data_IF_051345607000
#
_entry.id   IF_051345607000
#
_cell.length_a   1.000
_cell.length_b   1.000
_cell.length_c   1.000
_cell.angle_alpha   90.00
_cell.angle_beta   90.00
_cell.angle_gamma   90.00
#
_symmetry.space_group_name_H-M   'P 1'
#
loop_
_entity.id
_entity.type
_entity.pdbx_description
1 polymer ?
#
# COMPACT_ATOMS: atom_id res chain seq x y z
N UNK A 1 -15.52 6.29 -4.99
CA UNK A 1 -14.35 6.88 -5.40
C UNK A 1 -13.49 5.99 -5.61
N UNK A 2 -12.25 6.19 -7.04
CA UNK A 2 -11.00 5.56 -7.28
C UNK A 2 -9.90 6.14 -5.90
N UNK A 3 -9.68 5.61 -5.26
CA UNK A 3 -8.11 5.81 -4.56
C UNK A 3 -7.45 6.39 -5.28
N UNK A 4 -6.44 7.50 -5.26
CA UNK A 4 -5.11 7.93 -5.78
C UNK A 4 -4.04 7.47 -5.58
N UNK A 5 -2.84 8.07 -6.25
CA UNK A 5 -1.65 7.38 -5.65
C UNK A 5 -1.09 8.31 -4.47
N UNK A 6 -1.55 9.46 -4.85
CA UNK A 6 -1.17 9.98 -3.84
C UNK A 6 -1.65 10.57 -2.46
N UNK A 7 -3.39 9.78 -2.21
CA UNK A 7 -4.25 9.37 -0.89
C UNK A 7 -3.58 8.12 -0.70
N UNK A 8 -3.04 7.36 -1.39
CA UNK A 8 -2.57 5.88 -0.45
C UNK A 8 -1.10 6.26 -0.43
N UNK A 9 -0.22 7.29 -0.91
CA UNK A 9 0.77 7.59 -0.07
C UNK A 9 0.79 8.96 1.12
N UNK A 10 -0.03 9.48 1.04
CA UNK A 10 -0.73 10.07 2.41
C UNK A 10 -0.59 9.24 3.62
N UNK A 11 -1.76 8.45 3.26
CA UNK A 11 -2.01 7.14 3.95
C UNK A 11 -0.78 6.87 4.64
N UNK A 12 0.18 6.10 3.78
CA UNK A 12 1.83 5.91 4.52
C UNK A 12 2.40 6.52 5.28
N UNK A 13 2.13 7.64 5.07
CA UNK A 13 3.37 8.85 5.29
C UNK A 13 2.42 9.34 6.79
N UNK A 14 1.19 9.29 6.79
CA UNK A 14 0.39 9.56 8.26
C UNK A 14 1.11 8.39 9.47
N UNK A 15 0.63 6.86 8.68
CA UNK A 15 1.31 5.78 9.85
C UNK A 15 2.64 5.77 9.93
N UNK A 16 3.38 5.83 8.58
CA UNK A 16 4.78 5.71 9.05
C UNK A 16 5.48 6.93 8.74
N UNK A 17 5.64 7.93 9.72
CA UNK A 17 5.49 9.50 9.38
C UNK A 17 7.67 9.65 9.37
N UNK A 18 8.11 8.54 9.96
CA UNK A 18 9.51 8.65 9.88
C UNK A 18 10.13 8.20 8.66
N UNK A 19 9.47 7.34 7.80
CA UNK A 19 9.69 6.60 6.69
C UNK A 19 9.97 7.25 5.45
N UNK A 20 9.28 8.71 5.22
CA UNK A 20 9.53 9.14 3.74
C UNK A 20 9.09 8.58 2.45
N UNK A 21 7.82 8.08 2.54
CA UNK A 21 8.17 7.08 1.84
C UNK A 21 7.15 7.40 0.00
N UNK A 22 8.04 7.59 -0.48
CA UNK A 22 7.73 7.57 -1.96
C UNK A 22 7.10 7.02 -3.17
N UNK A 23 6.84 6.97 -4.35
CA UNK A 23 6.39 5.42 -4.85
C UNK A 23 7.36 4.94 -5.15
N UNK A 24 8.37 5.50 -5.79
CA UNK A 24 9.69 4.49 -5.80
C UNK A 24 10.31 4.31 -4.78
N UNK A 25 9.87 4.40 -3.37
CA UNK A 25 10.84 3.61 -2.88
C UNK A 25 10.51 2.21 -2.79
N UNK A 26 11.39 1.11 -2.35
CA UNK A 26 11.11 -0.03 -2.47
C UNK A 26 10.41 -0.71 -0.90
N UNK A 27 10.00 -1.69 -1.36
CA UNK A 27 8.85 -2.04 0.05
C UNK A 27 10.16 -2.80 0.90
N UNK A 28 11.10 -2.99 0.75
CA UNK A 28 11.92 -3.70 1.33
C UNK A 28 13.10 -2.19 2.45
N UNK A 29 12.93 -1.24 1.52
CA UNK A 29 13.46 -0.21 2.22
C UNK A 29 12.33 0.78 3.49
N UNK A 30 11.58 0.02 3.59
CA UNK A 30 10.17 0.90 4.18
C UNK A 30 10.68 0.03 5.59
N UNK A 31 10.69 -1.26 5.54
CA UNK A 31 10.62 -2.21 6.40
C UNK A 31 9.17 -2.72 7.22
N UNK A 32 8.09 -2.25 6.05
CA UNK A 32 6.98 -2.21 6.06
C UNK A 32 6.86 -3.91 6.02
N UNK A 33 5.99 -4.70 6.67
CA UNK A 33 5.86 -5.92 6.48
C UNK A 33 4.82 -6.45 5.95
N UNK A 34 4.31 -7.54 5.76
CA UNK A 34 2.77 -8.03 5.03
C UNK A 34 1.57 -7.90 6.03
N UNK A 35 2.14 -7.69 6.89
CA UNK A 35 0.62 -7.31 7.91
C UNK A 35 0.59 -5.77 8.18
N UNK A 36 1.43 -5.15 8.15
CA UNK A 36 1.40 -3.58 8.13
C UNK A 36 0.80 -3.43 6.37
N UNK A 37 0.82 -4.04 5.38
CA UNK A 37 0.19 -3.86 4.47
C UNK A 37 -1.15 -4.11 4.53
N UNK A 38 -2.01 -5.13 5.09
CA UNK A 38 -3.00 -5.73 5.43
C UNK A 38 -3.92 -4.47 6.10
N UNK A 39 -3.12 -3.91 6.85
CA UNK A 39 -3.89 -3.16 7.72
C UNK A 39 -4.16 -1.56 7.05
N UNK A 40 -2.77 -1.41 6.07
CA UNK A 40 -3.33 -0.21 5.06
C UNK A 40 -4.49 -0.73 4.47
N UNK A 41 -4.51 -1.74 3.49
CA UNK A 41 -5.68 -2.41 2.69
C UNK A 41 -6.63 -1.80 3.45
N UNK A 42 -7.05 -2.20 4.53
CA UNK A 42 -8.45 -2.01 5.65
C UNK A 42 -8.63 -0.59 5.70
N UNK A 43 -7.56 0.61 6.05
CA UNK A 43 -7.35 1.51 6.43
C UNK A 43 -8.13 2.61 5.06
N UNK A 44 -7.81 1.45 4.20
CA UNK A 44 -7.97 2.56 3.08
C UNK A 44 -9.77 2.29 2.87
N UNK A 45 -9.76 0.88 3.51
CA UNK A 45 -11.38 0.45 2.40
C UNK A 45 -12.40 1.04 3.83
N UNK A 46 -11.83 1.43 4.95
CA UNK A 46 -12.25 2.54 5.66
C UNK A 46 -12.43 3.97 5.18
N UNK A 47 -11.18 4.43 5.40
CA UNK A 47 -11.18 5.97 5.08
C UNK A 47 -11.77 5.93 3.52
N UNK A 48 -12.00 5.38 2.53
CA UNK A 48 -12.43 5.67 0.93
C UNK A 48 -13.56 5.12 0.51
N UNK A 49 -14.03 4.37 1.29
CA UNK A 49 -15.42 3.46 0.98
C UNK A 49 -15.07 2.38 -0.31
N UNK A 50 -14.03 1.70 -0.33
CA UNK A 50 -13.55 1.18 -1.58
C UNK A 50 -13.76 -0.64 -0.70
N UNK A 51 -13.92 -1.36 -1.31
CA UNK A 51 -13.42 -2.87 -0.86
C UNK A 51 -12.09 -3.46 -1.88
N UNK A 52 -11.63 -4.27 -1.56
CA UNK A 52 -10.08 -4.97 -2.13
C UNK A 52 -9.99 -5.61 -1.90
N UNK A 53 -10.24 -6.58 -2.80
CA UNK A 53 -10.08 -8.33 -2.64
C UNK A 53 -8.68 -9.05 -2.97
N UNK A 54 -7.82 -8.46 -1.99
CA UNK A 54 -6.12 -8.96 -2.24
C UNK A 54 -5.78 -10.03 -1.16
N UNK A 55 -5.48 -10.80 -1.71
CA UNK A 55 -4.61 -11.67 -1.30
C UNK A 55 -3.23 -11.80 -0.98
N UNK A 56 -2.84 -10.93 -0.05
CA UNK A 56 -1.48 -10.71 0.90
C UNK A 56 -0.50 -11.48 0.42
N UNK A 57 -0.61 -12.87 0.47
CA UNK A 57 -0.55 -13.95 0.35
C UNK A 57 0.04 -14.32 -0.88
N UNK A 58 -1.33 -13.83 -1.85
CA UNK A 58 -0.28 -14.03 -3.83
C UNK A 58 0.21 -12.98 -4.21
N UNK A 59 0.13 -11.78 -3.34
CA UNK A 59 1.51 -10.78 -3.22
C UNK A 59 2.71 -10.90 -3.19
N UNK A 60 3.64 -11.80 -4.18
CA UNK A 60 4.52 -12.06 -4.46
C UNK A 60 5.49 -10.92 -4.26
N UNK A 61 5.91 -10.12 -2.85
CA UNK A 61 6.65 -8.87 -2.91
C UNK A 61 7.60 -9.19 -2.85
N UNK A 62 8.31 -9.27 -3.80
CA UNK A 62 9.67 -9.24 -3.76
C UNK A 62 10.55 -7.93 -3.24
N UNK A 63 12.16 -7.83 -2.76
CA UNK A 63 12.70 -7.01 -2.73
C UNK A 63 12.72 -5.71 -3.30
N UNK A 64 12.97 -5.77 -4.27
CA UNK A 64 12.84 -4.75 -5.78
C UNK A 64 11.40 -4.41 -5.64
N UNK A 65 10.31 -4.77 -5.44
CA UNK A 65 8.84 -4.13 -5.39
C UNK A 65 8.60 -3.02 -5.20
N UNK A 66 8.34 -1.56 -5.93
CA UNK A 66 8.20 -0.28 -5.01
C UNK A 66 6.64 0.09 -4.23
N UNK A 67 6.28 0.71 -3.78
CA UNK A 67 5.39 1.16 -3.31
C UNK A 67 4.13 1.74 -4.05
N UNK A 68 4.43 2.26 -5.41
CA UNK A 68 3.78 2.61 -6.55
C UNK A 68 3.29 1.25 -7.08
N UNK A 69 3.95 0.09 -7.26
CA UNK A 69 3.54 -0.85 -7.98
C UNK A 69 3.04 -1.80 -6.68
N UNK A 70 3.04 -1.54 -5.47
CA UNK A 70 1.69 -2.19 -4.51
C UNK A 70 0.58 -1.13 -5.11
N UNK A 71 0.53 -0.07 -4.85
CA UNK A 71 -0.43 0.25 -5.32
C UNK A 71 -1.31 -0.26 -6.58
N UNK A 72 -0.35 0.09 -7.21
CA UNK A 72 -1.19 -0.32 -8.89
C UNK A 72 -2.06 -1.69 -8.64
N UNK A 73 -1.18 -3.13 -7.66
CA UNK A 73 -1.70 -4.65 -7.93
C UNK A 73 -3.27 -4.25 -6.41
N UNK A 74 -3.18 -3.17 -5.85
CA UNK A 74 -4.45 -2.81 -5.23
C UNK A 74 -5.29 -2.66 -6.28
N UNK A 75 -5.31 -1.52 -6.84
CA UNK A 75 -6.03 -1.38 -7.85
C UNK A 75 -6.38 -2.29 -8.65
N UNK A 76 -5.60 -3.45 -9.73
CA UNK A 76 -6.57 -4.09 -10.52
C UNK A 76 -7.11 -5.06 -9.62
N UNK A 77 -7.03 -5.52 -8.58
CA UNK A 77 -7.85 -6.34 -7.72
C UNK A 77 -8.89 -5.74 -6.73
N UNK A 78 -9.70 -5.03 -7.29
CA UNK A 78 -11.18 -4.49 -6.41
C UNK A 78 -12.07 -5.46 -5.78
#
# INVERSE_FOLDING_TARGET
MKVSLDSFLQLLNEEFPDKGIHADTKVAETGIDSLDLADIVFKMEDKFGAEYSLDINELNIDDDVTIGQIYTLIKEHP
#
